data_IF_098379844830
#
_entry.id   IF_098379844830
#
_cell.length_a   1.000
_cell.length_b   1.000
_cell.length_c   1.000
_cell.angle_alpha   90.00
_cell.angle_beta   90.00
_cell.angle_gamma   90.00
#
_symmetry.space_group_name_H-M   'P 1'
#
loop_
_entity.id
_entity.type
_entity.pdbx_description
1 polymer ?
#
# COMPACT_ATOMS: atom_id res chain seq x y z
N UNK A 1 -48.37 -32.76 33.40
CA UNK A 1 -47.90 -33.77 32.52
C UNK A 1 -46.74 -33.52 31.66
N UNK A 2 -45.44 -33.32 31.94
CA UNK A 2 -43.60 -32.77 31.45
C UNK A 2 -43.86 -32.53 29.75
N UNK A 3 -43.49 -30.66 29.30
CA UNK A 3 -42.33 -30.82 28.61
C UNK A 3 -41.88 -31.63 27.35
N UNK A 4 -42.52 -31.70 26.14
CA UNK A 4 -41.62 -32.65 25.46
C UNK A 4 -40.81 -31.67 24.54
N UNK A 5 -39.31 -32.20 25.04
CA UNK A 5 -37.66 -31.85 24.72
C UNK A 5 -37.75 -33.12 23.03
N UNK A 6 -37.68 -32.02 22.31
CA UNK A 6 -37.44 -32.05 20.90
C UNK A 6 -35.79 -31.46 20.48
N UNK A 7 -35.24 -32.50 21.03
CA UNK A 7 -33.93 -33.16 20.82
C UNK A 7 -34.13 -33.61 19.39
N UNK A 8 -33.71 -32.49 18.51
CA UNK A 8 -33.16 -33.45 17.10
C UNK A 8 -31.97 -32.57 16.84
N UNK A 9 -30.73 -33.27 16.85
CA UNK A 9 -29.50 -32.80 16.26
C UNK A 9 -29.51 -33.84 14.91
N UNK A 10 -28.82 -32.84 14.20
CA UNK A 10 -28.01 -33.68 12.77
C UNK A 10 -27.85 -32.68 11.52
N UNK A 11 -26.50 -32.24 11.64
CA UNK A 11 -26.36 -32.19 9.82
C UNK A 11 -25.12 -31.37 9.55
N UNK A 12 -24.11 -32.19 9.86
CA UNK A 12 -22.21 -32.03 9.72
C UNK A 12 -21.95 -31.65 7.90
N UNK A 13 -21.15 -31.09 8.19
CA UNK A 13 -20.36 -30.51 7.21
C UNK A 13 -20.49 -29.41 6.33
N UNK A 14 -19.74 -28.42 6.53
CA UNK A 14 -19.20 -27.45 5.57
C UNK A 14 -17.23 -27.15 5.23
N UNK A 15 -16.77 -27.82 4.93
CA UNK A 15 -15.30 -27.79 4.23
C UNK A 15 -14.35 -26.89 4.88
N UNK A 16 -13.16 -27.89 4.59
CA UNK A 16 -12.06 -27.64 4.98
C UNK A 16 -11.68 -26.03 4.01
N UNK A 17 -11.77 -24.91 5.22
CA UNK A 17 -10.68 -23.98 4.55
C UNK A 17 -9.41 -24.34 5.24
N UNK A 18 -8.35 -25.20 4.36
CA UNK A 18 -6.98 -25.15 4.69
C UNK A 18 -7.02 -24.07 4.10
N UNK A 19 -6.60 -22.86 4.88
CA UNK A 19 -5.69 -22.12 4.55
C UNK A 19 -4.49 -21.69 4.89
N UNK A 20 -3.64 -22.07 4.14
CA UNK A 20 -2.21 -21.78 4.02
C UNK A 20 -1.29 -21.36 5.08
N UNK A 21 -0.80 -21.76 6.06
CA UNK A 21 0.53 -21.66 6.85
C UNK A 21 0.80 -20.41 6.20
N UNK A 22 1.32 -19.21 6.59
CA UNK A 22 2.05 -18.02 6.97
C UNK A 22 3.21 -17.83 7.79
N UNK A 23 4.13 -18.96 7.93
CA UNK A 23 5.24 -19.28 8.25
C UNK A 23 5.74 -17.54 8.34
N UNK A 24 5.25 -16.31 9.18
CA UNK A 24 6.48 -15.43 8.98
C UNK A 24 7.12 -15.60 9.99
N UNK A 25 8.87 -16.10 8.83
CA UNK A 25 9.99 -16.69 9.24
C UNK A 25 10.70 -15.43 10.21
N UNK A 26 11.22 -15.79 11.41
CA UNK A 26 11.47 -14.88 12.38
C UNK A 26 11.45 -13.59 12.32
N UNK A 27 11.04 -12.12 12.81
CA UNK A 27 11.50 -11.04 13.24
C UNK A 27 12.80 -10.99 13.62
N UNK A 28 13.55 -11.28 12.50
CA UNK A 28 15.12 -10.70 12.68
C UNK A 28 14.91 -9.15 13.28
N UNK A 29 15.09 -8.59 14.33
CA UNK A 29 15.11 -7.24 14.74
C UNK A 29 15.95 -6.62 13.64
N UNK A 30 15.45 -6.38 12.64
CA UNK A 30 16.22 -4.99 12.12
C UNK A 30 15.55 -3.76 12.88
N UNK A 31 16.78 -3.41 13.19
CA UNK A 31 16.53 -2.46 14.12
C UNK A 31 15.86 -1.15 13.18
N UNK A 32 14.47 -0.91 13.02
CA UNK A 32 14.16 -0.05 12.33
C UNK A 32 14.28 1.31 11.88
N UNK A 33 14.88 1.55 10.75
CA UNK A 33 15.83 2.16 10.38
C UNK A 33 14.98 3.47 10.32
N UNK A 34 15.20 4.31 10.96
CA UNK A 34 14.62 5.41 10.88
C UNK A 34 15.20 6.62 10.00
N UNK A 35 14.81 7.34 8.84
CA UNK A 35 15.42 8.47 8.17
C UNK A 35 13.98 9.56 8.28
N UNK A 36 15.03 11.04 8.60
CA UNK A 36 13.80 11.93 8.82
C UNK A 36 14.13 13.34 7.46
N UNK A 37 13.38 13.03 7.23
CA UNK A 37 13.12 13.89 5.76
C UNK A 37 12.58 15.88 6.90
N UNK A 38 12.93 16.30 6.18
CA UNK A 38 12.66 17.88 6.77
C UNK A 38 11.60 18.42 5.72
N UNK A 39 10.43 19.16 6.20
CA UNK A 39 9.51 19.78 5.08
C UNK A 39 9.50 21.40 5.69
N UNK A 40 10.39 21.36 6.43
CA UNK A 40 9.72 23.15 6.65
C UNK A 40 10.28 23.86 5.84
N UNK A 41 9.10 24.85 6.02
CA UNK A 41 9.08 26.13 5.06
C UNK A 41 8.65 25.71 3.42
N UNK A 42 8.11 24.17 3.67
CA UNK A 42 7.24 24.15 2.04
C UNK A 42 5.57 24.63 2.24
N UNK A 43 5.87 25.07 1.09
CA UNK A 43 4.42 25.17 0.05
C UNK A 43 3.46 24.24 -0.12
N UNK A 44 2.39 23.48 0.25
CA UNK A 44 1.93 22.69 0.20
C UNK A 44 1.19 22.58 -1.23
N UNK A 45 0.33 24.43 -1.26
CA UNK A 45 -0.08 24.89 -2.45
C UNK A 45 0.79 25.09 -3.62
N UNK A 46 1.76 24.84 -4.00
CA UNK A 46 3.08 25.01 -4.69
C UNK A 46 3.25 23.44 -5.69
N UNK A 47 2.74 23.44 -6.83
CA UNK A 47 3.00 22.07 -7.49
C UNK A 47 4.26 21.51 -7.35
N UNK A 48 5.42 22.62 -7.68
CA UNK A 48 6.58 22.38 -7.89
C UNK A 48 7.62 21.71 -6.69
N UNK A 49 7.02 22.83 -5.19
CA UNK A 49 7.15 22.21 -4.18
C UNK A 49 6.48 20.67 -3.49
N UNK A 50 5.79 20.50 -4.00
CA UNK A 50 4.86 19.35 -3.31
C UNK A 50 5.76 18.13 -4.57
N UNK A 51 5.75 18.48 -5.68
CA UNK A 51 6.57 17.32 -6.66
C UNK A 51 8.12 17.31 -6.24
N UNK A 52 8.88 17.92 -5.52
CA UNK A 52 10.25 18.44 -4.93
C UNK A 52 10.12 17.37 -3.58
N UNK A 53 9.38 17.82 -2.82
CA UNK A 53 9.07 16.63 -1.44
C UNK A 53 8.88 15.01 -2.14
N UNK A 54 8.32 15.35 -2.46
CA UNK A 54 7.78 13.77 -3.06
C UNK A 54 8.81 13.22 -3.85
N UNK A 55 9.77 13.45 -4.70
CA UNK A 55 10.85 13.08 -4.72
C UNK A 55 11.48 13.07 -3.64
N UNK A 56 11.76 13.88 -2.95
CA UNK A 56 12.69 13.52 -2.00
C UNK A 56 12.51 12.38 -0.91
N UNK A 57 11.46 12.32 -0.79
CA UNK A 57 10.82 11.13 -0.13
C UNK A 57 10.98 9.78 -0.54
N UNK A 58 10.69 10.12 -1.67
CA UNK A 58 11.11 8.46 -2.89
C UNK A 58 12.48 8.38 -2.72
N UNK A 59 13.65 9.15 -3.16
CA UNK A 59 14.74 8.69 -3.02
C UNK A 59 14.86 8.41 -1.67
N UNK A 60 14.95 9.16 -0.60
CA UNK A 60 14.85 8.44 0.85
C UNK A 60 14.63 6.75 0.84
N UNK A 61 12.98 6.60 0.59
CA UNK A 61 12.64 5.50 0.79
C UNK A 61 13.34 4.22 -0.19
N UNK A 62 14.00 4.50 -1.27
CA UNK A 62 14.58 3.83 -2.35
C UNK A 62 16.15 3.12 -1.13
N UNK A 63 16.90 4.46 -1.31
CA UNK A 63 17.73 4.51 -0.36
C UNK A 63 18.21 3.60 1.06
N UNK A 64 16.51 3.75 1.82
CA UNK A 64 16.82 2.66 2.79
C UNK A 64 16.39 1.82 2.58
N UNK A 65 16.02 1.22 1.88
CA UNK A 65 15.36 -0.17 1.46
C UNK A 65 16.73 -0.65 0.24
N UNK A 66 17.81 -0.23 -0.09
CA UNK A 66 18.64 -1.10 -1.29
C UNK A 66 19.20 -1.74 -0.26
N UNK A 67 19.07 -3.32 -0.64
CA UNK A 67 20.24 -3.84 -0.06
C UNK A 67 21.05 -4.29 -0.86
N UNK A 68 21.34 -3.60 -2.20
CA UNK A 68 22.73 -3.53 -3.25
C UNK A 68 22.78 -4.80 -3.96
N UNK A 69 22.11 -5.95 -3.52
CA UNK A 69 21.84 -7.19 -4.63
C UNK A 69 20.30 -7.39 -5.19
N UNK A 70 20.83 -8.05 -6.48
CA UNK A 70 19.72 -8.08 -7.26
C UNK A 70 18.86 -8.88 -7.06
N UNK A 71 19.10 -9.77 -6.21
CA UNK A 71 17.95 -11.04 -6.28
C UNK A 71 16.98 -10.39 -4.80
N UNK A 72 17.11 -9.87 -4.51
CA UNK A 72 16.40 -8.42 -3.45
C UNK A 72 15.41 -7.47 -3.86
N UNK A 73 15.55 -7.19 -5.58
CA UNK A 73 14.77 -5.81 -5.82
C UNK A 73 13.66 -6.22 -6.28
N UNK A 74 12.85 -7.24 -6.53
CA UNK A 74 11.72 -6.98 -5.29
C UNK A 74 10.86 -6.71 -4.31
N UNK A 75 11.54 -7.06 -3.32
CA UNK A 75 11.48 -6.71 -1.85
C UNK A 75 12.28 -5.44 -1.73
N UNK A 76 13.19 -4.79 -1.52
CA UNK A 76 14.10 -3.74 -1.98
C UNK A 76 12.54 -2.68 -2.64
N UNK A 77 11.87 -3.09 -3.74
CA UNK A 77 10.79 -2.08 -4.29
C UNK A 77 9.67 -1.71 -3.70
N UNK A 78 9.27 -3.29 -2.50
CA UNK A 78 8.09 -3.29 -1.84
C UNK A 78 8.86 -2.62 -0.70
N UNK A 79 9.27 -2.83 -0.06
CA UNK A 79 10.00 -1.61 0.98
C UNK A 79 10.23 -0.36 0.72
N UNK A 80 10.50 0.32 -0.52
CA UNK A 80 10.51 1.59 -0.57
C UNK A 80 9.35 2.01 -0.94
N UNK A 81 8.00 1.30 -1.97
CA UNK A 81 6.66 1.80 -1.88
C UNK A 81 5.75 1.78 -0.44
N UNK A 82 6.37 1.04 0.14
CA UNK A 82 5.71 0.56 1.97
C UNK A 82 6.10 2.13 2.36
N UNK A 83 7.34 2.30 2.38
CA UNK A 83 7.90 3.29 3.25
C UNK A 83 7.60 4.81 3.05
N UNK A 84 7.32 5.28 1.25
CA UNK A 84 7.11 5.93 0.68
C UNK A 84 5.02 6.36 1.16
N UNK A 85 4.62 5.45 0.77
CA UNK A 85 3.19 5.43 1.36
C UNK A 85 2.94 5.89 2.80
N UNK A 86 4.03 5.43 3.66
CA UNK A 86 3.72 5.78 5.15
C UNK A 86 3.97 7.03 5.49
N UNK A 87 5.59 7.26 4.82
CA UNK A 87 5.80 8.74 4.58
C UNK A 87 4.75 10.02 4.37
N UNK A 88 4.20 9.66 3.33
CA UNK A 88 3.07 10.71 2.76
C UNK A 88 1.75 10.62 3.61
N UNK A 89 1.10 9.70 4.16
CA UNK A 89 0.57 9.46 5.11
C UNK A 89 0.48 10.12 6.39
N UNK A 90 2.21 10.11 6.92
CA UNK A 90 2.41 11.26 7.92
C UNK A 90 2.01 12.50 7.85
N UNK A 91 2.29 12.98 6.43
CA UNK A 91 2.63 14.13 6.44
C UNK A 91 1.05 14.54 6.53
N UNK A 92 0.33 14.02 5.66
CA UNK A 92 -0.97 14.05 5.73
C UNK A 92 -1.61 15.58 5.26
N UNK A 93 -0.91 15.46 3.63
CA UNK A 93 -0.99 16.62 3.29
C UNK A 93 -1.83 16.51 1.94
N UNK A 94 -2.90 16.71 1.56
CA UNK A 94 -3.98 16.48 0.45
C UNK A 94 -3.50 16.58 -0.72
N UNK A 95 -2.63 17.67 -1.07
CA UNK A 95 -2.00 17.69 -3.01
C UNK A 95 -0.72 16.41 -2.71
N UNK A 96 -0.16 16.47 -1.80
CA UNK A 96 1.07 15.44 -1.75
C UNK A 96 -0.11 13.91 -1.53
N UNK A 97 -0.82 13.49 -1.35
CA UNK A 97 -1.91 12.09 -1.61
C UNK A 97 -2.22 12.26 -2.45
N UNK A 98 -3.04 13.38 -2.99
CA UNK A 98 -3.13 13.39 -4.67
C UNK A 98 -2.37 12.91 -5.52
N UNK A 99 -0.99 13.28 -5.51
CA UNK A 99 0.44 13.46 -5.82
C UNK A 99 0.70 12.04 -5.97
N UNK A 100 0.58 11.37 -4.97
CA UNK A 100 0.74 9.67 -4.48
C UNK A 100 -0.02 9.11 -5.20
N UNK A 101 -1.55 9.09 -5.26
CA UNK A 101 -2.34 8.39 -5.86
C UNK A 101 -2.13 8.35 -7.16
N UNK A 102 -2.31 9.75 -7.90
CA UNK A 102 -2.31 9.97 -9.25
C UNK A 102 -0.96 9.12 -9.84
N UNK A 103 0.30 8.84 -9.34
CA UNK A 103 1.18 8.00 -9.43
C UNK A 103 1.62 6.06 -9.22
N UNK A 104 0.23 6.04 -8.47
CA UNK A 104 -0.13 4.28 -8.32
C UNK A 104 -1.06 3.93 -8.63
N UNK A 105 -1.84 5.07 -9.18
CA UNK A 105 -3.04 4.61 -9.39
C UNK A 105 -2.83 3.39 -10.80
N UNK A 106 -3.81 2.46 -10.80
CA UNK A 106 -3.00 2.05 -12.04
C UNK A 106 -3.84 2.13 -13.26
N UNK A 107 -3.04 1.87 -14.59
CA UNK A 107 -3.41 2.60 -15.48
C UNK A 107 -4.22 1.86 -16.27
N UNK A 108 -5.91 1.90 -15.73
CA UNK A 108 -6.71 1.41 -15.95
C UNK A 108 -7.85 1.79 -16.05
N UNK A 109 -7.70 3.17 -15.87
CA UNK A 109 -9.08 4.08 -15.49
C UNK A 109 -8.96 5.19 -16.97
N UNK A 110 -8.58 4.59 -18.23
CA UNK A 110 -8.39 5.45 -19.22
C UNK A 110 -8.83 4.21 -20.24
N UNK A 111 -9.95 3.59 -20.69
CA UNK A 111 -10.57 3.04 -21.58
C UNK A 111 -12.02 3.28 -21.68
N UNK A 112 -12.20 4.51 -21.19
CA UNK A 112 -13.76 5.03 -21.12
C UNK A 112 -14.75 6.16 -22.02
N UNK A 113 -13.67 6.88 -22.29
CA UNK A 113 -14.05 7.67 -23.31
C UNK A 113 -13.42 8.17 -24.57
N UNK A 114 -13.69 7.04 -25.26
CA UNK A 114 -13.61 7.21 -26.56
C UNK A 114 -14.69 6.40 -27.28
N UNK A 115 -16.03 6.30 -27.43
CA UNK A 115 -17.07 5.68 -28.02
C UNK A 115 -18.23 6.90 -28.02
N UNK A 116 -17.61 8.35 -28.14
CA UNK A 116 -19.16 9.35 -28.75
C UNK A 116 -18.37 10.00 -30.24
N UNK A 117 -19.31 9.36 -31.11
CA UNK A 117 -19.35 9.67 -32.38
C UNK A 117 -18.64 9.15 -33.53
N UNK A 118 -19.12 7.83 -34.12
CA UNK A 118 -19.15 7.39 -35.57
C UNK A 118 -20.56 6.87 -35.52
N UNK A 119 -21.44 7.73 -35.88
CA UNK A 119 -22.85 7.28 -36.53
C UNK A 119 -22.74 8.64 -37.97
N UNK A 120 -21.92 7.91 -38.53
CA UNK A 120 -22.70 8.44 -40.59
C UNK A 120 -21.86 7.00 -41.21
#
# INVERSE_FOLDING_TARGET
MLRSVYMVALASVALLSAGVSVAQAGEKDRTATKTVVSVEGVNFNNTAEVAKVYRQLKNTANTLCDSEYQRYAAQDRQCAQAALSNAVRQLNQPTLTALHDSKTAPVYADKGRVLAGLSQ
#
